data_IF_169256503379
#
_entry.id   IF_169256503379
#
_cell.length_a   1.000
_cell.length_b   1.000
_cell.length_c   1.000
_cell.angle_alpha   90.00
_cell.angle_beta   90.00
_cell.angle_gamma   90.00
#
_symmetry.space_group_name_H-M   'P 1'
#
loop_
_entity.id
_entity.type
_entity.pdbx_description
1 polymer ?
#
# COMPACT_ATOMS: atom_id res chain seq x y z
N UNK A 1 -19.03 2.63 -11.00
CA UNK A 1 -18.93 4.08 -11.37
C UNK A 1 -18.22 4.31 -10.30
N UNK A 2 -16.58 5.25 -10.51
CA UNK A 2 -16.34 5.83 -9.21
C UNK A 2 -17.23 7.29 -9.45
N UNK A 3 -17.92 8.02 -8.01
CA UNK A 3 -18.53 8.85 -8.12
C UNK A 3 -17.42 10.19 -8.31
N UNK A 4 -17.54 11.04 -9.36
CA UNK A 4 -16.04 12.27 -9.21
C UNK A 4 -16.07 12.84 -7.85
N UNK A 5 -14.64 12.84 -7.50
CA UNK A 5 -14.38 13.74 -6.41
C UNK A 5 -15.24 14.79 -5.78
N UNK A 6 -15.68 15.31 -5.09
CA UNK A 6 -16.91 16.25 -4.45
C UNK A 6 -15.53 17.48 -4.98
N UNK A 7 -15.74 18.10 -5.71
CA UNK A 7 -15.70 19.43 -5.97
C UNK A 7 -16.21 21.36 -5.57
N UNK A 8 -15.96 22.20 -4.71
CA UNK A 8 -16.58 23.30 -4.48
C UNK A 8 -16.85 23.50 -5.81
N UNK A 9 -18.60 24.68 -5.30
CA UNK A 9 -18.73 25.34 -6.44
C UNK A 9 -18.17 26.41 -7.05
N UNK A 10 -17.93 26.91 -8.01
CA UNK A 10 -16.94 27.65 -8.74
C UNK A 10 -18.00 29.34 -8.68
N UNK A 11 -19.12 28.88 -8.60
CA UNK A 11 -19.82 30.50 -8.31
C UNK A 11 -20.07 30.61 -6.98
N UNK A 12 -19.67 29.76 -5.89
CA UNK A 12 -20.06 29.99 -4.04
C UNK A 12 -18.48 30.10 -3.43
N UNK A 13 -17.56 29.58 -4.50
CA UNK A 13 -15.92 29.75 -3.63
C UNK A 13 -14.72 30.43 -4.98
N UNK A 14 -14.14 31.17 -4.56
CA UNK A 14 -13.06 31.56 -5.28
C UNK A 14 -11.52 30.57 -5.09
N UNK A 15 -11.00 29.84 -5.98
CA UNK A 15 -9.96 28.86 -5.93
C UNK A 15 -9.15 29.60 -6.86
N UNK A 16 -7.59 30.07 -6.12
CA UNK A 16 -6.81 30.58 -6.60
C UNK A 16 -5.59 29.83 -6.55
N UNK A 17 -4.74 30.39 -7.59
CA UNK A 17 -3.07 29.56 -7.74
C UNK A 17 -2.44 29.58 -6.75
N UNK A 18 -2.36 30.29 -5.88
CA UNK A 18 -1.74 30.33 -4.70
C UNK A 18 -2.31 28.68 -3.61
N UNK A 19 -2.73 28.55 -3.87
CA UNK A 19 -3.46 27.68 -2.82
C UNK A 19 -4.40 27.62 -2.31
N UNK A 20 -5.10 29.02 -1.90
CA UNK A 20 -5.91 29.58 -1.25
C UNK A 20 -7.77 29.70 -1.95
N UNK A 21 -8.81 29.21 -1.09
CA UNK A 21 -9.72 29.36 -1.34
C UNK A 21 -10.43 30.36 -0.43
N UNK A 22 -11.41 30.79 -0.88
CA UNK A 22 -12.39 31.52 -0.50
C UNK A 22 -14.01 31.59 -1.09
N UNK A 23 -14.60 32.46 0.11
CA UNK A 23 -15.90 32.74 0.28
C UNK A 23 -16.12 33.56 -0.88
N UNK A 24 -17.00 33.57 -1.90
CA UNK A 24 -16.97 34.91 -3.40
C UNK A 24 -18.30 35.39 -2.08
N UNK A 25 -19.05 35.40 -1.54
CA UNK A 25 -19.80 36.21 -1.02
C UNK A 25 -19.18 36.64 0.28
N UNK A 26 -18.69 36.09 0.79
CA UNK A 26 -18.55 36.58 2.31
C UNK A 26 -17.02 37.67 2.57
N UNK A 27 -16.30 36.82 1.13
CA UNK A 27 -14.92 37.34 0.94
C UNK A 27 -13.37 36.52 1.83
N UNK A 28 -14.26 35.84 2.57
CA UNK A 28 -13.65 35.22 3.76
C UNK A 28 -12.89 33.76 3.39
N UNK A 29 -11.08 33.89 3.66
CA UNK A 29 -10.90 32.80 3.60
C UNK A 29 -11.37 31.30 4.32
N UNK A 30 -11.70 30.19 3.24
CA UNK A 30 -11.77 29.21 3.86
C UNK A 30 -10.75 28.20 4.95
N UNK A 31 -11.30 27.57 5.94
CA UNK A 31 -10.05 27.19 6.45
C UNK A 31 -9.56 25.76 6.12
N UNK A 32 -7.90 26.11 6.65
CA UNK A 32 -7.50 24.52 5.91
C UNK A 32 -7.57 23.61 7.06
N UNK A 33 -7.27 22.58 7.13
CA UNK A 33 -7.80 21.49 8.47
C UNK A 33 -6.77 20.49 7.93
N UNK A 34 -5.76 19.63 8.90
CA UNK A 34 -5.18 18.34 8.83
C UNK A 34 -6.57 17.44 8.56
N UNK A 35 -6.06 16.34 7.80
CA UNK A 35 -7.15 15.11 7.57
C UNK A 35 -6.38 14.26 8.47
N UNK A 36 -6.89 13.39 8.91
CA UNK A 36 -5.77 11.64 9.63
C UNK A 36 -4.75 11.32 9.11
N UNK A 37 -4.43 12.03 7.57
CA UNK A 37 -3.29 11.40 7.14
C UNK A 37 -2.24 12.72 7.74
N UNK A 38 -2.25 13.58 8.04
CA UNK A 38 -1.38 14.90 8.01
C UNK A 38 -1.42 15.80 6.87
N UNK A 39 -2.48 15.71 5.51
CA UNK A 39 -2.63 16.17 4.68
C UNK A 39 -3.41 17.59 4.59
N UNK A 40 -3.50 18.64 4.12
CA UNK A 40 -4.11 19.65 4.03
C UNK A 40 -5.41 19.65 3.30
N UNK A 41 -6.57 19.58 3.96
CA UNK A 41 -7.98 19.71 3.74
C UNK A 41 -8.99 20.53 3.73
N UNK A 42 -9.67 20.94 2.95
CA UNK A 42 -11.39 22.11 3.06
C UNK A 42 -12.28 21.84 3.29
N UNK A 43 -13.29 21.66 4.45
CA UNK A 43 -14.48 21.89 4.00
C UNK A 43 -15.78 23.27 3.68
N UNK A 44 -16.51 22.01 2.57
CA UNK A 44 -16.92 23.34 1.72
C UNK A 44 -18.34 22.78 1.45
N UNK A 45 -19.39 23.81 1.36
CA UNK A 45 -21.05 23.26 0.55
C UNK A 45 -21.36 23.21 -1.04
N UNK A 46 -21.39 21.85 -0.79
CA UNK A 46 -22.20 21.40 -2.28
C UNK A 46 -23.38 20.89 -2.10
N UNK A 47 -24.20 21.74 -3.04
CA UNK A 47 -25.65 21.66 -2.50
C UNK A 47 -26.22 21.77 -0.50
N UNK A 48 -26.82 20.95 -0.19
CA UNK A 48 -27.74 21.33 1.22
C UNK A 48 -26.23 20.62 2.04
N UNK A 49 -25.09 19.92 1.96
CA UNK A 49 -24.34 19.06 2.52
C UNK A 49 -22.86 19.45 2.39
N UNK A 50 -22.50 19.31 3.90
CA UNK A 50 -20.65 19.74 3.61
C UNK A 50 -19.82 18.35 2.91
N UNK A 51 -19.32 18.68 2.16
CA UNK A 51 -17.78 18.09 1.96
C UNK A 51 -16.64 17.97 2.19
N UNK A 52 -15.70 17.20 2.15
CA UNK A 52 -14.40 17.47 2.77
C UNK A 52 -13.56 17.04 1.45
N UNK A 53 -12.32 17.60 0.97
CA UNK A 53 -11.42 17.13 0.16
C UNK A 53 -10.30 17.75 0.33
N UNK A 54 -9.45 17.22 0.15
CA UNK A 54 -7.50 17.89 -0.67
C UNK A 54 -7.51 18.92 -0.89
N UNK A 55 -7.18 19.73 -0.34
CA UNK A 55 -6.95 21.23 -0.76
C UNK A 55 -6.26 20.87 -2.30
N UNK A 56 -4.74 19.82 -2.19
CA UNK A 56 -3.68 20.00 -3.51
C UNK A 56 -5.03 19.17 -5.26
N UNK A 57 -5.99 18.29 -4.27
CA UNK A 57 -6.59 17.67 -5.32
C UNK A 57 -7.70 18.48 -5.59
N UNK A 58 -8.11 19.55 -4.97
CA UNK A 58 -9.21 21.12 -5.57
C UNK A 58 -8.53 21.61 -6.27
N UNK A 59 -7.53 22.07 -5.95
CA UNK A 59 -6.51 23.03 -6.53
C UNK A 59 -6.27 22.83 -8.05
N UNK A 60 -5.85 21.11 -8.38
CA UNK A 60 -5.90 20.69 -9.69
C UNK A 60 -6.64 20.71 -10.15
N UNK A 61 -7.61 20.11 -9.52
CA UNK A 61 -9.15 19.83 -10.92
C UNK A 61 -9.91 21.18 -11.26
N UNK A 62 -9.30 22.64 -10.64
CA UNK A 62 -10.02 23.19 -10.94
C UNK A 62 -9.34 23.67 -12.43
N UNK A 63 -8.03 23.90 -11.94
CA UNK A 63 -7.48 24.37 -13.06
C UNK A 63 -7.04 23.50 -14.36
N UNK A 64 -6.76 21.95 -13.74
CA UNK A 64 -6.60 21.57 -15.14
C UNK A 64 -7.42 20.23 -15.27
N UNK A 65 -8.64 20.06 -14.29
CA UNK A 65 -9.81 18.95 -14.72
C UNK A 65 -9.70 18.33 -13.99
N UNK A 66 -10.33 16.91 -14.29
CA UNK A 66 -10.12 15.53 -13.42
C UNK A 66 -8.75 14.74 -13.61
N UNK A 67 -8.62 14.63 -12.67
CA UNK A 67 -7.64 13.96 -11.97
C UNK A 67 -7.57 12.60 -12.92
N UNK A 68 -6.95 11.84 -13.75
CA UNK A 68 -7.62 10.66 -14.55
C UNK A 68 -6.91 9.30 -13.52
N UNK A 69 -7.90 8.15 -14.19
CA UNK A 69 -7.39 6.85 -13.43
C UNK A 69 -6.02 6.61 -13.34
N UNK A 70 -5.62 6.17 -12.12
CA UNK A 70 -4.54 5.75 -11.21
C UNK A 70 -3.77 6.73 -11.71
N UNK A 71 -3.88 8.42 -11.49
CA UNK A 71 -3.09 9.48 -11.04
C UNK A 71 -3.04 9.76 -9.83
N UNK A 72 -2.29 10.35 -9.26
CA UNK A 72 -1.83 11.04 -7.85
C UNK A 72 -1.44 12.31 -8.15
N UNK A 73 -1.93 13.24 -7.38
CA UNK A 73 -1.23 14.62 -7.54
C UNK A 73 -0.71 14.69 -6.54
N UNK A 74 0.88 15.02 -7.06
CA UNK A 74 2.35 15.32 -6.00
C UNK A 74 2.69 17.00 -5.69
N UNK A 75 3.62 17.04 -5.15
CA UNK A 75 4.48 18.13 -4.40
C UNK A 75 5.90 18.69 -5.37
N UNK A 76 6.16 19.34 -5.98
CA UNK A 76 7.87 19.28 -6.27
C UNK A 76 8.55 19.62 -5.23
N UNK A 77 8.12 20.00 -4.46
CA UNK A 77 9.01 20.37 -3.21
C UNK A 77 8.90 19.72 -1.82
N UNK A 78 8.08 18.43 -2.53
CA UNK A 78 7.82 17.39 -1.14
C UNK A 78 6.84 17.96 -0.13
N UNK A 79 6.59 18.94 0.11
CA UNK A 79 5.93 19.83 1.18
C UNK A 79 4.00 19.72 0.89
N UNK A 80 3.27 18.87 1.27
CA UNK A 80 1.80 18.82 1.09
C UNK A 80 0.94 19.89 1.54
N UNK A 81 1.60 21.03 2.01
CA UNK A 81 0.87 22.23 2.42
C UNK A 81 1.62 23.51 2.00
N UNK A 82 2.12 23.43 0.67
CA UNK A 82 2.43 24.20 -0.19
C UNK A 82 1.47 23.70 -0.97
N UNK A 83 0.11 23.72 -1.06
CA UNK A 83 -0.62 23.38 -2.62
C UNK A 83 -1.35 24.92 -3.39
N UNK A 84 0.08 25.43 -3.93
CA UNK A 84 -0.04 26.30 -5.01
C UNK A 84 0.29 25.99 -6.47
N UNK A 85 -0.35 25.84 -7.45
CA UNK A 85 -0.19 25.32 -8.54
C UNK A 85 0.48 25.12 -9.55
N UNK A 86 1.47 26.06 -9.44
CA UNK A 86 3.00 25.64 -9.78
C UNK A 86 3.71 24.84 -8.73
N UNK A 87 3.20 24.21 -7.65
CA UNK A 87 3.93 23.23 -7.00
C UNK A 87 3.35 21.80 -6.98
N UNK A 88 2.59 21.69 -7.62
CA UNK A 88 1.75 20.27 -8.05
C UNK A 88 2.26 20.06 -9.47
N UNK A 89 1.96 18.17 -9.13
CA UNK A 89 2.37 17.99 -10.85
C UNK A 89 1.33 16.84 -10.41
N UNK A 90 1.00 15.46 -11.82
CA UNK A 90 0.58 14.47 -11.29
C UNK A 90 1.41 13.20 -11.44
N UNK A 91 1.33 12.09 -10.80
CA UNK A 91 2.46 11.34 -10.87
C UNK A 91 0.95 10.04 -11.35
N UNK A 92 2.00 9.42 -12.90
CA UNK A 92 1.58 8.11 -13.13
C UNK A 92 1.77 7.14 -12.31
N UNK A 93 0.69 6.48 -11.74
CA UNK A 93 1.30 4.85 -10.50
C UNK A 93 0.97 4.08 -11.50
N UNK A 94 0.63 3.76 -12.86
CA UNK A 94 0.65 2.90 -14.01
C UNK A 94 2.31 2.21 -13.80
N UNK A 95 2.76 3.36 -14.15
CA UNK A 95 4.54 2.91 -14.01
C UNK A 95 4.98 1.96 -12.98
N UNK A 96 4.69 2.28 -11.45
CA UNK A 96 4.82 1.92 -10.42
C UNK A 96 4.29 0.82 -9.37
N UNK A 97 3.02 0.75 -9.70
CA UNK A 97 1.82 -0.87 -9.72
C UNK A 97 1.84 -1.09 -10.87
N UNK A 98 1.69 -2.76 -10.86
CA UNK A 98 1.27 -3.64 -11.78
C UNK A 98 -0.37 -4.17 -11.14
N UNK A 99 -1.65 -4.11 -12.24
CA UNK A 99 -2.76 -4.94 -11.56
C UNK A 99 -2.96 -5.79 -11.17
N UNK A 100 -3.49 -6.64 -10.01
CA UNK A 100 -3.19 -7.65 -9.88
C UNK A 100 -4.60 -8.67 -10.37
N UNK A 101 -3.84 -9.63 -11.17
CA UNK A 101 -5.44 -10.62 -12.20
C UNK A 101 -6.20 -11.31 -10.95
N UNK A 102 -5.33 -11.93 -10.02
CA UNK A 102 -5.95 -12.80 -9.11
C UNK A 102 -7.43 -11.57 -8.40
N UNK A 103 -7.02 -10.37 -7.79
CA UNK A 103 -7.58 -9.17 -6.99
C UNK A 103 -8.04 -8.17 -7.50
N UNK A 104 -8.98 -8.11 -8.68
CA UNK A 104 -9.48 -7.35 -9.51
C UNK A 104 -9.18 -5.80 -8.27
N UNK A 105 -9.18 -4.59 -9.05
CA UNK A 105 -9.31 -3.42 -7.88
C UNK A 105 -8.46 -3.24 -7.20
N UNK A 106 -6.96 -4.22 -7.07
CA UNK A 106 -5.67 -3.73 -6.61
C UNK A 106 -4.50 -3.85 -7.12
N UNK A 107 -3.69 -2.91 -7.44
CA UNK A 107 -2.11 -3.72 -7.72
C UNK A 107 -0.99 -2.94 -6.96
N UNK A 108 -0.20 -3.77 -7.20
CA UNK A 108 1.75 -4.27 -6.28
C UNK A 108 2.39 -3.44 -7.18
N UNK A 109 3.49 -2.73 -6.42
CA UNK A 109 4.86 -2.41 -6.45
C UNK A 109 5.75 -3.10 -6.41
N UNK A 110 6.85 -3.36 -7.46
CA UNK A 110 8.03 -4.34 -7.18
C UNK A 110 8.64 -4.10 -5.76
N UNK A 111 8.26 -2.42 -5.03
CA UNK A 111 8.43 -2.58 -3.73
C UNK A 111 7.95 -3.28 -2.47
N UNK A 112 6.68 -4.17 -2.86
CA UNK A 112 5.61 -4.74 -2.15
C UNK A 112 4.38 -4.00 -1.94
N UNK A 113 4.67 -2.52 -2.21
CA UNK A 113 3.17 -1.93 -1.59
C UNK A 113 1.59 -2.12 -2.30
N UNK A 114 0.93 -2.39 -1.97
CA UNK A 114 -0.35 -2.45 -2.76
C UNK A 114 -1.32 -1.26 -2.50
N UNK A 115 -1.66 -1.35 -3.53
CA UNK A 115 -2.98 0.15 -3.31
C UNK A 115 -3.87 -0.63 -3.85
N UNK A 116 -5.23 0.25 -3.37
CA UNK A 116 -6.91 0.38 -3.83
C UNK A 116 -6.72 1.32 -5.30
N UNK A 117 -6.75 0.48 -6.60
CA UNK A 117 -6.77 1.05 -7.87
C UNK A 117 -7.64 2.52 -7.91
N UNK A 118 -9.19 2.18 -6.92
CA UNK A 118 -10.31 3.25 -7.75
C UNK A 118 -9.94 4.63 -6.53
N UNK A 119 -9.62 3.93 -5.26
CA UNK A 119 -9.27 5.28 -3.97
C UNK A 119 -7.80 5.76 -3.92
N UNK A 120 -6.66 5.01 -4.29
CA UNK A 120 -5.07 4.92 -4.40
C UNK A 120 -5.00 4.99 -3.09
N UNK A 121 -5.75 4.82 -2.03
CA UNK A 121 -5.21 4.07 -0.78
C UNK A 121 -4.45 2.98 -0.73
N UNK A 122 -3.38 3.21 0.21
CA UNK A 122 -2.07 2.06 -0.16
C UNK A 122 -2.76 1.17 1.28
N UNK A 123 -2.66 -0.10 0.98
CA UNK A 123 -3.11 -0.97 2.21
C UNK A 123 -1.38 -1.26 2.80
N UNK A 124 -1.78 -0.85 4.23
CA UNK A 124 -0.15 -1.32 5.01
C UNK A 124 -0.56 -2.86 5.53
N UNK A 125 0.32 -3.72 4.79
CA UNK A 125 0.82 -5.67 5.34
C UNK A 125 0.36 -5.16 6.92
N UNK A 126 0.21 -6.53 7.53
CA UNK A 126 0.42 -6.68 8.97
C UNK A 126 0.75 -7.88 9.10
N UNK A 127 1.46 -8.16 10.35
CA UNK A 127 1.96 -9.85 10.73
C UNK A 127 0.45 -10.80 11.77
N UNK A 128 -0.35 -11.30 11.42
CA UNK A 128 -1.00 -11.81 11.82
C UNK A 128 -0.44 -13.05 12.98
N UNK A 129 -0.73 -12.90 14.43
CA UNK A 129 0.04 -14.04 15.28
C UNK A 129 0.83 -15.32 14.62
N UNK A 130 -0.69 -15.94 13.99
CA UNK A 130 -0.23 -17.40 13.71
C UNK A 130 0.56 -17.29 12.17
N UNK A 131 1.62 -16.26 11.70
CA UNK A 131 2.15 -16.23 10.25
C UNK A 131 3.61 -15.30 10.84
N UNK A 132 4.35 -16.18 9.83
CA UNK A 132 5.59 -15.55 10.09
C UNK A 132 6.01 -14.51 9.20
N UNK A 133 4.80 -14.32 7.59
CA UNK A 133 5.13 -13.45 6.94
C UNK A 133 4.15 -12.41 7.25
N UNK A 134 4.73 -11.19 6.79
CA UNK A 134 3.35 -10.12 6.14
C UNK A 134 2.79 -10.66 5.09
N UNK A 135 0.85 -9.79 5.48
CA UNK A 135 0.04 -10.26 5.03
C UNK A 135 -0.45 -8.96 4.55
N UNK A 136 -1.11 -9.45 3.57
CA UNK A 136 -1.94 -8.08 2.99
C UNK A 136 -3.69 -8.55 3.90
N UNK A 137 -4.62 -8.02 3.64
CA UNK A 137 -6.38 -8.22 4.52
C UNK A 137 -6.82 -7.12 3.16
N UNK A 138 -7.91 -7.55 2.23
CA UNK A 138 -8.24 -6.99 1.62
C UNK A 138 -9.99 -7.43 1.59
N UNK A 139 -10.76 -6.13 1.19
CA UNK A 139 -12.40 -6.71 0.74
C UNK A 139 -12.62 -6.85 -0.93
N UNK A 140 -12.87 -8.14 -1.45
CA UNK A 140 -13.34 -8.29 -2.73
C UNK A 140 -14.85 -8.60 -2.83
N UNK A 141 -15.63 -8.44 -3.25
CA UNK A 141 -17.37 -8.74 -3.28
C UNK A 141 -17.75 -8.60 -2.13
N UNK A 142 -17.47 -8.02 -0.67
CA UNK A 142 -17.51 -8.00 0.27
C UNK A 142 -17.31 -9.02 1.36
N UNK A 143 -16.36 -10.06 1.10
CA UNK A 143 -15.62 -11.18 1.58
C UNK A 143 -13.99 -10.15 1.95
N UNK A 144 -13.24 -10.75 2.88
CA UNK A 144 -12.05 -10.55 3.24
C UNK A 144 -11.40 -11.56 2.97
N UNK A 145 -10.15 -10.92 1.89
CA UNK A 145 -8.93 -11.67 1.84
C UNK A 145 -7.71 -11.85 2.25
N UNK A 146 -7.07 -12.38 2.52
CA UNK A 146 -5.59 -12.29 2.97
C UNK A 146 -4.32 -12.91 2.15
N UNK A 147 -3.49 -12.26 1.88
CA UNK A 147 -2.60 -13.05 1.38
C UNK A 147 -1.13 -12.48 1.29
N UNK A 148 -0.06 -13.58 1.10
CA UNK A 148 1.03 -13.12 1.63
C UNK A 148 1.67 -11.78 0.92
N UNK A 149 2.36 -10.70 1.61
CA UNK A 149 3.07 -9.56 0.50
C UNK A 149 4.39 -10.38 -0.68
N UNK A 150 4.95 -11.23 -0.06
CA UNK A 150 6.45 -11.65 -0.70
C UNK A 150 5.84 -12.50 -1.59
N UNK A 151 4.83 -13.35 -1.87
CA UNK A 151 4.36 -14.31 -2.86
C UNK A 151 3.99 -13.49 -3.64
N UNK A 152 3.04 -12.52 -3.43
CA UNK A 152 2.62 -11.50 -4.53
C UNK A 152 3.14 -10.85 -5.36
N UNK A 153 4.03 -10.35 -4.35
CA UNK A 153 5.18 -9.48 -5.65
C UNK A 153 5.73 -10.64 -6.45
N UNK A 154 6.27 -11.78 -5.97
CA UNK A 154 6.87 -12.78 -6.57
C UNK A 154 6.35 -13.30 -8.03
N UNK A 155 5.00 -13.67 -7.71
CA UNK A 155 4.42 -14.33 -9.03
C UNK A 155 3.39 -13.12 -9.94
N UNK A 156 3.31 -11.63 -9.27
CA UNK A 156 3.17 -10.79 -10.10
C UNK A 156 4.63 -10.51 -11.39
N UNK A 157 5.31 -10.62 -11.04
CA UNK A 157 6.79 -10.17 -11.77
C UNK A 157 7.63 -10.83 -12.01
N UNK A 158 7.26 -12.39 -11.85
CA UNK A 158 8.02 -13.32 -12.10
C UNK A 158 7.63 -13.97 -13.13
N UNK A 159 5.83 -13.69 -12.78
CA UNK A 159 5.29 -14.76 -13.59
C UNK A 159 5.41 -16.36 -12.91
N UNK A 160 6.01 -16.74 -12.00
CA UNK A 160 5.84 -18.20 -11.82
C UNK A 160 5.26 -18.13 -10.16
N UNK A 161 4.12 -19.38 -10.43
CA UNK A 161 4.18 -20.13 -8.93
C UNK A 161 5.01 -20.88 -8.12
N UNK A 162 4.67 -19.96 -7.30
CA UNK A 162 6.08 -20.49 -5.96
C UNK A 162 5.69 -22.44 -5.60
N UNK A 163 5.48 -23.29 -6.60
CA UNK A 163 5.02 -24.26 -5.93
C UNK A 163 6.38 -25.74 -5.38
N UNK A 164 7.46 -26.02 -5.85
CA UNK A 164 8.57 -26.84 -5.29
C UNK A 164 9.50 -25.93 -4.41
N UNK A 165 9.55 -24.36 -4.69
CA UNK A 165 11.20 -24.12 -4.00
C UNK A 165 10.43 -23.05 -2.62
N UNK A 166 11.63 -22.81 -2.03
CA UNK A 166 10.80 -21.71 -0.96
C UNK A 166 11.81 -19.95 -1.44
N UNK A 167 10.66 -19.40 -1.32
CA UNK A 167 10.73 -18.04 -1.31
C UNK A 167 11.42 -16.98 -0.01
N UNK A 168 12.46 -16.69 -0.60
CA UNK A 168 13.50 -16.33 0.50
C UNK A 168 13.61 -14.78 0.07
N UNK A 169 14.24 -14.52 1.82
CA UNK A 169 14.71 -12.66 1.75
C UNK A 169 15.90 -12.93 1.98
N UNK A 170 16.58 -12.14 0.94
CA UNK A 170 18.59 -12.10 0.98
C UNK A 170 18.90 -10.99 2.08
N UNK A 171 18.38 -10.28 2.80
CA UNK A 171 18.44 -9.73 3.73
C UNK A 171 17.93 -10.10 5.23
N UNK A 172 17.54 -11.46 5.05
CA UNK A 172 16.93 -11.91 6.00
C UNK A 172 15.89 -11.21 6.90
N UNK A 173 15.03 -10.30 6.08
CA UNK A 173 13.75 -9.53 6.70
C UNK A 173 12.95 -9.58 5.98
N UNK A 174 12.10 -10.27 6.87
CA UNK A 174 10.57 -10.77 6.13
C UNK A 174 9.53 -9.88 6.09
N UNK A 175 9.72 -8.33 6.58
CA UNK A 175 9.34 -7.20 5.96
C UNK A 175 9.63 -6.35 4.91
N UNK A 176 11.01 -6.93 4.18
CA UNK A 176 11.44 -6.20 3.28
C UNK A 176 11.31 -6.96 2.13
N UNK A 177 9.62 -7.48 1.24
CA UNK A 177 8.68 -7.66 0.40
C UNK A 177 9.69 -7.29 -0.84
N UNK A 178 10.13 -6.48 -1.52
CA UNK A 178 10.79 -6.28 -2.79
C UNK A 178 11.29 -6.72 -3.57
N UNK A 179 11.11 -7.03 -4.72
CA UNK A 179 11.28 -8.26 -5.76
C UNK A 179 13.04 -8.63 -5.86
N UNK A 180 13.67 -7.46 -5.49
CA UNK A 180 14.93 -7.04 -5.73
C UNK A 180 16.08 -8.09 -4.48
N UNK A 181 15.01 -8.33 -3.48
CA UNK A 181 15.38 -8.72 -2.17
C UNK A 181 14.81 -9.45 -2.06
N UNK A 182 13.86 -10.88 -3.22
CA UNK A 182 13.34 -11.74 -3.24
C UNK A 182 14.47 -12.80 -3.59
N UNK A 183 14.39 -14.59 -3.39
CA UNK A 183 15.12 -15.53 -4.71
C UNK A 183 14.29 -16.57 -3.96
N UNK A 184 14.02 -17.42 -4.75
CA UNK A 184 13.93 -19.05 -4.82
C UNK A 184 15.03 -19.89 -4.21
N UNK A 185 15.03 -20.59 -3.18
CA UNK A 185 16.01 -21.76 -2.91
C UNK A 185 15.30 -23.18 -2.96
N UNK A 186 15.80 -24.02 -3.54
CA UNK A 186 15.48 -25.48 -3.70
C UNK A 186 15.63 -25.93 -2.24
N UNK A 187 16.36 -25.33 -1.20
CA UNK A 187 17.28 -25.88 -0.21
C UNK A 187 16.05 -25.24 1.08
N UNK A 188 15.75 -26.01 1.88
CA UNK A 188 15.18 -24.81 3.30
C UNK A 188 15.99 -24.01 3.97
N UNK A 189 15.63 -23.23 3.75
CA UNK A 189 16.67 -22.00 4.36
C UNK A 189 16.87 -22.13 6.05
N UNK A 190 17.82 -22.92 6.04
CA UNK A 190 17.96 -23.40 7.43
C UNK A 190 18.10 -22.35 8.46
N UNK A 191 18.44 -21.19 8.09
CA UNK A 191 18.89 -19.73 8.47
C UNK A 191 18.62 -18.54 8.14
N UNK A 192 17.96 -17.26 9.00
CA UNK A 192 18.24 -16.05 8.31
C UNK A 192 19.54 -16.26 9.26
N UNK A 193 20.35 -15.27 8.76
CA UNK A 193 21.84 -15.09 8.73
C UNK A 193 21.80 -14.53 10.87
N UNK A 194 22.48 -14.97 11.97
CA UNK A 194 22.17 -14.83 13.14
C UNK A 194 22.01 -13.47 13.42
N UNK A 195 20.90 -12.57 13.49
CA UNK A 195 20.66 -11.56 14.49
C UNK A 195 21.51 -11.27 15.55
N UNK A 196 21.93 -9.94 15.54
CA UNK A 196 22.55 -9.43 16.57
C UNK A 196 21.92 -9.98 17.88
N UNK A 197 22.83 -10.68 18.83
CA UNK A 197 21.67 -11.07 20.08
C UNK A 197 21.53 -9.09 21.00
N UNK A 198 20.41 -9.58 20.82
CA UNK A 198 19.88 -7.90 21.65
C UNK A 198 19.75 -8.94 23.13
N UNK A 199 20.01 -8.15 24.22
CA UNK A 199 19.59 -8.85 25.48
C UNK A 199 20.26 -10.27 25.61
N UNK A 200 20.75 -10.62 25.11
CA UNK A 200 21.27 -11.83 25.55
C UNK A 200 20.48 -13.62 25.49
N UNK A 201 19.22 -13.21 24.68
CA UNK A 201 18.23 -14.05 24.60
C UNK A 201 18.31 -14.16 23.34
N UNK A 202 18.63 -15.97 22.28
CA UNK A 202 18.53 -16.80 21.50
C UNK A 202 17.09 -16.47 20.78
N UNK A 203 16.87 -15.77 20.33
CA UNK A 203 15.58 -15.49 19.36
C UNK A 203 15.45 -16.50 18.51
N UNK A 204 14.48 -17.53 18.57
CA UNK A 204 14.87 -18.68 17.72
C UNK A 204 14.54 -18.15 16.14
N UNK A 205 15.10 -18.87 15.44
CA UNK A 205 14.48 -18.65 13.75
C UNK A 205 13.06 -18.53 13.64
N UNK A 206 12.28 -17.47 13.00
CA UNK A 206 11.15 -17.71 12.77
C UNK A 206 10.75 -18.49 11.94
N UNK A 207 10.03 -19.85 12.17
CA UNK A 207 9.73 -20.65 10.97
C UNK A 207 9.13 -20.05 9.98
N UNK A 208 10.00 -20.20 8.52
CA UNK A 208 8.97 -19.55 7.62
C UNK A 208 8.12 -21.05 6.94
N UNK A 209 6.91 -20.66 7.06
CA UNK A 209 5.97 -21.40 6.84
C UNK A 209 5.52 -21.41 5.35
N UNK A 210 5.43 -21.79 4.77
CA UNK A 210 5.14 -22.28 2.90
C UNK A 210 3.84 -22.50 3.49
N UNK A 211 2.72 -21.41 3.04
CA UNK A 211 1.45 -21.95 2.71
C UNK A 211 1.00 -22.18 1.24
N UNK A 212 1.28 -23.78 0.42
CA UNK A 212 0.76 -23.88 -0.79
C UNK A 212 -1.06 -22.86 -0.58
N UNK A 213 -0.85 -22.21 -1.95
CA UNK A 213 -2.21 -21.44 -2.19
C UNK A 213 -2.78 -22.70 -3.00
N UNK A 214 -3.36 -23.77 -2.80
CA UNK A 214 -4.47 -23.90 -3.51
C UNK A 214 -5.10 -25.53 -2.44
N UNK A 215 -6.25 -25.19 -2.15
CA UNK A 215 -6.96 -25.77 -1.93
C UNK A 215 -7.19 -27.78 -1.19
N UNK A 216 -5.59 -27.65 -0.86
CA UNK A 216 -4.96 -29.11 -0.67
C UNK A 216 -5.61 -29.00 1.11
N UNK A 217 -6.61 -29.78 1.51
CA UNK A 217 -6.58 -30.32 3.13
C UNK A 217 -5.16 -30.72 3.14
N UNK A 218 -4.34 -30.53 3.16
CA UNK A 218 -2.84 -31.70 3.23
C UNK A 218 -3.33 -31.50 5.05
N UNK A 219 -3.11 -32.57 5.47
CA UNK A 219 -2.60 -33.34 7.10
C UNK A 219 -1.49 -32.73 7.11
N UNK A 220 -1.32 -32.04 8.65
CA UNK A 220 -0.15 -31.76 8.87
C UNK A 220 1.48 -33.05 9.55
N UNK A 221 2.49 -32.80 8.37
CA UNK A 221 2.82 -34.13 8.66
C UNK A 221 4.21 -32.78 9.59
N UNK A 222 4.43 -33.25 10.43
CA UNK A 222 5.30 -32.67 11.06
C UNK A 222 7.02 -32.89 10.92
N UNK A 223 6.89 -32.73 9.45
CA UNK A 223 8.45 -33.06 8.56
C UNK A 223 9.47 -32.09 9.35
N UNK A 224 9.92 -31.53 10.22
CA UNK A 224 11.34 -31.02 10.41
C UNK A 224 12.61 -32.48 10.55
N UNK A 225 13.27 -32.19 8.98
CA UNK A 225 14.21 -33.14 8.69
C UNK A 225 15.02 -33.46 9.84
N UNK A 226 15.37 -34.59 10.43
CA UNK A 226 16.42 -35.09 11.73
C UNK A 226 17.80 -34.34 12.00
N UNK A 227 17.80 -34.19 10.90
CA UNK A 227 18.78 -32.95 11.12
C UNK A 227 19.28 -31.94 11.54
N UNK A 228 17.63 -31.06 12.23
CA UNK A 228 17.37 -29.85 12.61
C UNK A 228 17.31 -29.96 13.84
N UNK A 229 16.95 -31.17 14.91
CA UNK A 229 17.31 -31.02 16.04
C UNK A 229 18.11 -30.86 17.06
N UNK A 230 18.33 -29.38 17.31
CA UNK A 230 19.63 -28.90 18.12
C UNK A 230 19.41 -30.18 18.92
N UNK A 231 20.57 -31.14 19.51
CA UNK A 231 20.94 -31.88 20.35
C UNK A 231 20.50 -31.25 22.06
N UNK A 232 19.63 -31.77 22.81
CA UNK A 232 19.77 -31.12 24.02
C UNK A 232 20.93 -31.73 24.52
N UNK A 233 22.30 -30.31 25.16
CA UNK A 233 23.13 -30.57 26.29
C UNK A 233 22.30 -29.29 27.64
#
# INVERSE_FOLDING_TARGET
MATADPMPDPNIYDIREDGTVYGKRSGKLIPVRTSRYGLPQIRFYKGHRYRVQLLSKIIWTHFHGEIPFMHEVRYVDDDPWNCSLGNLYLKDLNEEFTPLDRWPGFAISKGGELINMETLHRIKPTMPPSRTNPMFSVRVDGESRTFPVAFTVWETFMGEKVNSHYLCHKDGNVWNCALDNLYLSDEYPCFPPKGDKKDGKEYMPVEYYIHMVDGVKGKRESGIPQHCRLGSY
#
